data_IF_140970221947
#
_entry.id   IF_140970221947
#
_cell.length_a   1.000
_cell.length_b   1.000
_cell.length_c   1.000
_cell.angle_alpha   90.00
_cell.angle_beta   90.00
_cell.angle_gamma   90.00
#
_symmetry.space_group_name_H-M   'P 1'
#
loop_
_entity.id
_entity.type
_entity.pdbx_description
1 polymer ?
#
# COMPACT_ATOMS: atom_id res chain seq x y z
N UNK A 1 -5.44 7.75 15.40
CA UNK A 1 -4.92 6.87 14.27
C UNK A 1 -6.06 6.59 13.38
N UNK A 2 -6.33 6.32 12.26
CA UNK A 2 -7.09 6.01 11.30
C UNK A 2 -7.35 4.37 10.63
N UNK A 3 -7.64 3.83 10.71
CA UNK A 3 -8.00 2.26 10.36
C UNK A 3 -8.43 2.13 9.01
N UNK A 4 -7.43 1.46 7.88
CA UNK A 4 -7.99 1.27 6.58
C UNK A 4 -7.45 -0.44 6.29
N UNK A 5 -7.95 -0.71 5.62
CA UNK A 5 -7.95 -2.42 4.94
C UNK A 5 -6.90 -2.26 3.86
N UNK A 6 -5.82 -3.14 3.30
CA UNK A 6 -5.04 -3.09 2.90
C UNK A 6 -5.27 -4.40 2.58
N UNK A 7 -4.46 -4.93 0.86
CA UNK A 7 -4.61 -6.00 -0.17
C UNK A 7 -3.40 -6.21 -0.81
N UNK A 8 -3.15 -7.41 -0.42
CA UNK A 8 -1.46 -7.54 -1.47
C UNK A 8 -1.68 -9.00 -2.13
N UNK A 9 -2.44 -10.05 -1.55
CA UNK A 9 -2.96 -11.00 -2.00
C UNK A 9 -1.16 -12.50 -1.80
N UNK A 10 -1.29 -12.80 -0.77
CA UNK A 10 -0.37 -14.17 -0.93
C UNK A 10 -1.49 -15.51 -0.62
N UNK A 11 -2.54 -15.43 -1.56
CA UNK A 11 -2.92 -16.95 -1.33
C UNK A 11 -2.54 -17.28 -2.82
N UNK A 12 -3.14 -18.82 -3.28
CA UNK A 12 -3.42 -19.46 -4.17
C UNK A 12 -4.23 -18.99 -5.34
N UNK A 13 -6.16 -19.43 -4.60
CA UNK A 13 -6.95 -19.33 -4.78
C UNK A 13 -7.68 -17.44 -5.01
N UNK A 14 -7.37 -17.18 -6.53
CA UNK A 14 -7.98 -16.01 -6.86
C UNK A 14 -9.53 -16.27 -6.66
N UNK A 15 -10.47 -16.67 -6.44
CA UNK A 15 -11.36 -16.50 -6.21
C UNK A 15 -11.64 -16.25 -4.76
N UNK A 16 -11.27 -17.24 -4.31
CA UNK A 16 -11.24 -16.79 -2.71
C UNK A 16 -10.60 -15.35 -2.20
N UNK A 17 -9.86 -14.63 -3.22
CA UNK A 17 -9.12 -13.28 -2.82
C UNK A 17 -9.90 -12.39 -3.30
N UNK A 18 -10.74 -12.67 -4.24
CA UNK A 18 -11.73 -11.79 -4.91
C UNK A 18 -12.65 -11.60 -3.47
N UNK A 19 -13.45 -13.02 -3.23
CA UNK A 19 -14.37 -12.43 -2.33
C UNK A 19 -13.97 -12.05 -0.85
N UNK A 20 -13.24 -12.41 -0.53
CA UNK A 20 -12.02 -11.91 0.77
C UNK A 20 -12.09 -10.45 0.78
N UNK A 21 -11.75 -9.62 -0.82
CA UNK A 21 -12.15 -8.32 -1.13
C UNK A 21 -13.00 -7.77 -1.13
N UNK A 22 -13.94 -8.02 -1.73
CA UNK A 22 -15.45 -7.52 -1.69
C UNK A 22 -16.12 -7.60 -0.20
N UNK A 23 -15.67 -8.74 0.68
CA UNK A 23 -16.82 -8.91 2.10
C UNK A 23 -16.26 -8.10 3.16
N UNK A 24 -14.73 -8.02 2.87
CA UNK A 24 -13.74 -7.40 3.76
C UNK A 24 -14.41 -6.09 3.16
N UNK A 25 -14.47 -5.20 2.39
CA UNK A 25 -14.71 -4.09 1.71
C UNK A 25 -16.07 -3.55 2.29
N UNK A 26 -16.85 -4.15 2.27
CA UNK A 26 -18.60 -4.01 2.90
C UNK A 26 -18.29 -3.98 4.40
N UNK A 27 -17.54 -5.17 4.82
CA UNK A 27 -17.55 -4.81 6.18
C UNK A 27 -16.80 -3.32 6.81
N UNK A 28 -15.35 -2.95 6.17
CA UNK A 28 -15.03 -1.57 6.66
C UNK A 28 -15.87 -0.88 6.00
N UNK A 29 -16.65 -0.51 5.10
CA UNK A 29 -17.53 0.77 4.89
C UNK A 29 -18.92 0.20 6.27
N UNK A 30 -18.76 -0.78 6.62
CA UNK A 30 -20.08 -0.64 7.71
C UNK A 30 -20.08 -0.17 9.12
N UNK A 31 -18.25 -0.78 9.19
CA UNK A 31 -17.36 -0.74 11.01
C UNK A 31 -16.93 0.32 11.19
N UNK A 32 -17.07 1.79 9.90
CA UNK A 32 -16.46 3.08 9.84
C UNK A 32 -14.63 2.67 9.94
N UNK A 33 -14.17 1.97 8.87
CA UNK A 33 -12.66 2.63 8.33
C UNK A 33 -12.79 3.40 7.57
N UNK A 34 -11.59 3.84 7.08
CA UNK A 34 -11.35 5.13 6.44
C UNK A 34 -10.97 4.31 4.99
N UNK A 35 -10.28 3.57 4.74
CA UNK A 35 -9.86 2.81 3.40
C UNK A 35 -10.22 1.89 2.98
N UNK A 36 -10.25 0.99 1.74
CA UNK A 36 -9.95 0.07 1.15
C UNK A 36 -8.68 0.57 0.14
N UNK A 37 -7.27 -0.49 0.64
CA UNK A 37 -6.38 0.32 -0.68
C UNK A 37 -5.89 -1.16 -1.84
N UNK A 38 -6.40 -0.98 -2.66
CA UNK A 38 -5.52 -2.42 -3.29
C UNK A 38 -4.45 -2.10 -4.81
N UNK A 39 -3.56 -3.12 -4.37
CA UNK A 39 -1.83 -3.01 -5.06
C UNK A 39 -2.23 -3.03 -6.50
N UNK A 40 -1.12 -2.95 -7.24
CA UNK A 40 -0.85 -3.43 -8.50
C UNK A 40 0.48 -4.60 -8.06
N UNK A 41 0.56 -5.72 -8.97
CA UNK A 41 1.50 -6.85 -9.38
C UNK A 41 1.08 -7.02 -10.59
N UNK A 42 2.13 -7.99 -11.17
CA UNK A 42 2.48 -8.03 -12.62
C UNK A 42 3.07 -9.63 -12.20
N UNK A 43 2.64 -9.99 -13.29
CA UNK A 43 3.69 -11.53 -14.12
C UNK A 43 3.87 -12.57 -12.81
N UNK A 44 4.08 -12.63 -11.51
CA UNK A 44 4.22 -13.31 -10.54
C UNK A 44 2.91 -13.81 -9.68
N UNK A 45 2.88 -15.33 -8.93
CA UNK A 45 1.81 -15.56 -8.31
C UNK A 45 1.73 -15.20 -7.06
N UNK A 46 2.51 -14.35 -6.41
CA UNK A 46 2.60 -13.75 -5.22
C UNK A 46 1.86 -12.26 -5.94
N UNK A 47 0.97 -11.70 -5.23
CA UNK A 47 -0.16 -10.78 -5.61
C UNK A 47 -0.91 -10.69 -7.19
N UNK A 48 -0.76 -12.05 -7.53
CA UNK A 48 -1.59 -12.44 -9.11
C UNK A 48 -2.92 -11.71 -9.08
N UNK A 49 -4.19 -11.62 -8.29
CA UNK A 49 -5.31 -11.39 -8.46
C UNK A 49 -5.38 -9.58 -8.91
N UNK A 50 -4.26 -9.07 -8.86
CA UNK A 50 -4.30 -7.65 -8.33
C UNK A 50 -3.53 -6.72 -9.67
N UNK A 51 -3.50 -7.02 -10.78
CA UNK A 51 -2.64 -6.90 -11.84
C UNK A 51 -2.93 -4.87 -12.40
N UNK A 52 -4.77 -4.60 -11.74
CA UNK A 52 -4.73 -3.36 -12.00
C UNK A 52 -5.56 -2.75 -10.77
N UNK A 53 -5.05 -1.75 -10.45
CA UNK A 53 -5.68 -1.47 -8.69
C UNK A 53 -7.01 -0.48 -9.34
N UNK A 54 -7.09 -0.19 -10.46
CA UNK A 54 -8.54 0.89 -10.66
C UNK A 54 -9.75 -0.11 -10.86
N UNK A 55 -9.52 -1.36 -11.53
CA UNK A 55 -10.73 -2.42 -11.76
C UNK A 55 -10.65 -2.88 -10.56
N UNK A 56 -10.42 -3.19 -9.86
CA UNK A 56 -10.46 -3.70 -7.83
C UNK A 56 -10.82 -2.38 -7.46
N UNK A 57 -10.57 -1.64 -7.52
CA UNK A 57 -11.01 -0.22 -6.90
C UNK A 57 -12.55 0.18 -7.06
N UNK A 58 -12.70 0.05 -8.65
CA UNK A 58 -14.25 0.27 -9.05
C UNK A 58 -15.04 -0.65 -8.66
N UNK A 59 -14.50 -2.04 -8.38
CA UNK A 59 -15.60 -3.01 -7.83
C UNK A 59 -15.70 -2.40 -6.35
N UNK A 60 -14.75 -2.52 -6.21
CA UNK A 60 -14.95 -1.85 -4.04
C UNK A 60 -16.19 -0.54 -4.67
N UNK A 61 -15.89 -0.05 -4.91
CA UNK A 61 -16.42 1.49 -5.34
C UNK A 61 -18.09 1.55 -5.02
N UNK A 62 -18.64 0.59 -6.01
CA UNK A 62 -20.03 0.12 -6.33
C UNK A 62 -20.53 -0.51 -5.11
N UNK A 63 -19.56 -1.71 -4.22
CA UNK A 63 -20.44 -1.72 -3.14
C UNK A 63 -20.35 -1.34 -1.71
N UNK A 64 -19.84 -0.08 -1.61
CA UNK A 64 -19.11 0.77 -0.56
C UNK A 64 -19.60 2.34 -0.74
N UNK A 65 -20.16 2.88 0.28
CA UNK A 65 -20.68 4.46 0.63
C UNK A 65 -19.86 5.58 1.18
N UNK A 66 -18.92 4.61 2.15
CA UNK A 66 -18.21 5.71 3.17
C UNK A 66 -16.46 5.58 3.37
N UNK A 67 -16.36 4.16 3.13
CA UNK A 67 -14.62 4.11 3.02
C UNK A 67 -14.14 4.84 1.28
N UNK A 68 -12.99 5.31 1.64
CA UNK A 68 -12.60 5.97 0.60
C UNK A 68 -11.85 4.55 -0.14
N UNK A 69 -11.69 4.68 -1.14
CA UNK A 69 -11.03 3.16 -2.57
C UNK A 69 -9.35 3.76 -3.18
N UNK A 70 -8.71 3.45 -2.76
CA UNK A 70 -7.37 3.54 -2.73
C UNK A 70 -6.95 2.67 -3.43
N UNK A 71 -5.60 3.38 -4.40
CA UNK A 71 -4.34 2.81 -4.76
C UNK A 71 -3.19 2.21 -3.61
N UNK A 72 -2.95 1.18 -4.01
CA UNK A 72 -1.55 0.63 -2.66
C UNK A 72 -0.87 -0.10 -3.12
N UNK A 73 -0.50 0.29 -4.32
CA UNK A 73 0.03 1.20 -5.63
C UNK A 73 -0.37 1.08 -6.51
N UNK A 74 -0.30 2.53 -7.46
CA UNK A 74 -0.27 2.71 -8.94
C UNK A 74 1.78 2.30 -9.16
N UNK A 75 2.04 1.93 -9.90
CA UNK A 75 3.26 2.07 -10.18
C UNK A 75 3.19 2.98 -11.09
N UNK A 76 3.26 4.05 -11.25
CA UNK A 76 2.47 5.00 -12.51
C UNK A 76 3.99 4.82 -13.82
N UNK A 77 5.38 4.87 -13.34
CA UNK A 77 6.11 4.32 -14.61
C UNK A 77 5.98 3.12 -15.44
N UNK A 78 4.89 2.64 -15.47
CA UNK A 78 4.57 1.08 -15.98
C UNK A 78 3.09 2.25 -17.63
N UNK A 79 2.71 2.90 -17.06
CA UNK A 79 1.40 3.45 -17.13
C UNK A 79 1.29 4.60 -18.29
N UNK A 80 0.35 4.80 -18.78
CA UNK A 80 0.25 6.01 -19.59
C UNK A 80 -0.79 7.03 -18.48
N UNK A 81 0.15 8.00 -18.12
CA UNK A 81 -0.59 9.20 -17.53
C UNK A 81 -2.05 9.54 -17.72
N UNK A 82 -1.96 9.36 -18.90
CA UNK A 82 -3.93 9.83 -19.38
C UNK A 82 -4.90 8.84 -19.14
N UNK A 83 -4.14 7.23 -19.55
CA UNK A 83 -4.92 6.12 -18.61
C UNK A 83 -5.16 6.23 -17.47
N UNK A 84 -3.82 6.71 -16.56
CA UNK A 84 -4.49 6.40 -15.23
C UNK A 84 -5.63 7.57 -14.86
N UNK A 85 -5.32 8.71 -15.28
CA UNK A 85 -6.18 9.82 -14.81
C UNK A 85 -7.57 9.73 -15.13
N UNK A 86 -7.65 8.77 -16.53
CA UNK A 86 -9.24 8.57 -17.16
C UNK A 86 -9.63 7.15 -16.04
N UNK A 87 -8.71 6.37 -16.45
CA UNK A 87 -9.41 5.27 -15.14
C UNK A 87 -9.75 5.66 -13.35
N UNK A 88 -8.84 6.40 -13.26
CA UNK A 88 -9.23 6.78 -11.77
C UNK A 88 -10.37 7.94 -11.71
N UNK A 89 -10.65 8.70 -12.87
CA UNK A 89 -11.73 9.59 -12.61
C UNK A 89 -13.13 8.76 -12.97
N UNK A 90 -12.93 7.94 -13.86
CA UNK A 90 -13.90 6.51 -13.33
C UNK A 90 -14.35 6.21 -11.92
N UNK A 91 -13.04 5.63 -11.55
CA UNK A 91 -13.65 5.11 -9.97
C UNK A 91 -14.00 6.15 -8.74
N UNK A 92 -13.43 7.40 -8.95
CA UNK A 92 -13.99 8.56 -8.64
C UNK A 92 -15.50 8.99 -8.58
N UNK A 93 -16.28 8.67 -9.87
CA UNK A 93 -17.25 8.87 -10.45
C UNK A 93 -17.92 7.85 -9.34
N UNK A 94 -18.00 6.52 -9.79
CA UNK A 94 -18.30 5.12 -8.82
C UNK A 94 -18.15 5.28 -7.85
N UNK A 95 -17.11 5.88 -7.58
CA UNK A 95 -17.64 6.36 -6.06
C UNK A 95 -17.65 7.28 -4.84
N UNK A 96 -18.51 8.65 -5.88
CA UNK A 96 -19.28 9.58 -5.05
C UNK A 96 -17.55 10.49 -4.57
N UNK A 97 -16.90 10.52 -5.10
CA UNK A 97 -15.77 11.45 -4.96
C UNK A 97 -14.58 10.84 -3.73
N UNK A 98 -14.10 9.20 -3.27
CA UNK A 98 -14.08 8.87 -2.40
C UNK A 98 -12.37 8.09 -2.79
N UNK A 99 -12.01 8.40 -4.12
CA UNK A 99 -10.84 8.09 -4.79
C UNK A 99 -9.60 8.11 -4.22
N UNK A 100 -8.68 7.76 -4.04
CA UNK A 100 -6.88 7.70 -3.89
C UNK A 100 -5.85 6.95 -4.42
N UNK A 101 -4.77 7.57 -4.67
CA UNK A 101 -3.48 7.00 -5.45
C UNK A 101 -2.59 7.38 -4.08
N UNK A 102 -1.81 5.73 -3.96
CA UNK A 102 -0.41 6.07 -3.70
C UNK A 102 0.49 5.92 -5.06
N UNK A 103 1.59 6.66 -5.50
CA UNK A 103 2.05 6.40 -6.77
C UNK A 103 3.39 5.97 -5.94
N UNK A 104 3.69 4.62 -6.64
CA UNK A 104 5.32 4.15 -6.54
C UNK A 104 5.97 4.22 -7.33
N UNK A 105 7.31 4.01 -7.63
CA UNK A 105 8.54 4.06 -8.56
C UNK A 105 8.76 2.35 -9.50
N UNK A 106 7.72 1.49 -9.08
CA UNK A 106 8.46 0.18 -9.23
C UNK A 106 9.81 -0.29 -9.11
N UNK A 107 9.91 -1.33 -8.50
CA UNK A 107 10.92 -2.26 -8.19
C UNK A 107 11.33 -3.24 -9.25
N UNK A 108 10.42 -4.22 -9.46
CA UNK A 108 10.84 -5.20 -9.91
C UNK A 108 11.05 -5.22 -11.39
N UNK A 109 12.28 -5.28 -11.91
CA UNK A 109 12.53 -5.12 -13.76
C UNK A 109 11.89 -6.45 -14.34
N UNK A 110 10.92 -6.93 -13.62
CA UNK A 110 10.05 -7.87 -14.58
C UNK A 110 8.28 -6.93 -15.37
N UNK A 111 8.05 -6.21 -14.44
CA UNK A 111 7.48 -5.24 -14.26
C UNK A 111 7.48 -4.32 -15.57
N UNK A 112 8.79 -3.67 -15.45
CA UNK A 112 8.69 -3.07 -16.51
C UNK A 112 8.74 -3.93 -18.40
N UNK A 113 8.62 -5.15 -18.05
CA UNK A 113 8.19 -5.41 -19.69
C UNK A 113 6.82 -5.06 -20.35
N UNK A 114 6.06 -4.03 -19.47
CA UNK A 114 5.33 -3.17 -19.66
C UNK A 114 5.15 -2.13 -20.49
N UNK A 115 6.71 -1.12 -20.14
CA UNK A 115 7.71 -0.07 -20.23
C UNK A 115 8.87 0.17 -20.37
N UNK A 116 9.75 -1.05 -20.86
CA UNK A 116 11.19 -1.19 -20.47
C UNK A 116 12.01 0.07 -20.73
N UNK A 117 11.65 1.47 -21.63
CA UNK A 117 12.49 2.49 -21.13
C UNK A 117 12.18 3.31 -20.28
N UNK A 118 11.32 2.76 -19.19
CA UNK A 118 11.00 3.49 -18.28
C UNK A 118 11.95 2.63 -16.93
N UNK A 119 12.31 2.06 -16.84
CA UNK A 119 12.85 0.67 -15.51
C UNK A 119 14.13 2.55 -14.90
N UNK A 120 15.02 2.84 -15.97
CA UNK A 120 16.29 3.47 -15.23
C UNK A 120 16.01 4.76 -14.46
N UNK A 121 14.97 4.92 -15.32
CA UNK A 121 14.51 6.47 -14.89
C UNK A 121 13.09 6.38 -14.11
N UNK A 122 12.48 5.34 -13.45
CA UNK A 122 11.76 5.36 -12.68
C UNK A 122 10.90 6.38 -11.80
N UNK A 123 11.68 6.77 -11.00
CA UNK A 123 12.09 8.13 -9.94
C UNK A 123 11.55 8.65 -10.48
N UNK A 124 12.54 9.63 -11.50
CA UNK A 124 12.19 10.91 -12.42
C UNK A 124 11.29 10.82 -12.82
N UNK A 125 10.54 9.93 -13.01
CA UNK A 125 8.90 9.78 -13.86
C UNK A 125 7.78 9.73 -12.89
N UNK A 126 8.28 9.60 -11.35
CA UNK A 126 6.98 9.70 -9.86
C UNK A 126 7.31 11.02 -10.31
N UNK A 127 8.00 11.56 -10.04
CA UNK A 127 7.70 13.19 -10.09
C UNK A 127 6.64 13.85 -10.87
N UNK A 128 7.72 13.87 -12.16
CA UNK A 128 6.90 14.64 -13.50
C UNK A 128 5.63 13.88 -13.29
N UNK A 129 5.37 12.85 -12.87
CA UNK A 129 3.74 12.04 -13.42
C UNK A 129 2.99 12.39 -12.52
N UNK A 130 3.07 12.90 -10.84
CA UNK A 130 2.41 13.45 -10.38
C UNK A 130 1.90 14.85 -10.39
N UNK A 131 2.88 15.58 -11.03
CA UNK A 131 2.91 16.84 -11.21
C UNK A 131 1.23 16.59 -12.17
N UNK A 132 1.70 15.76 -13.51
CA UNK A 132 0.68 15.70 -14.62
C UNK A 132 -0.34 14.92 -14.33
N UNK A 133 -0.89 14.18 -13.25
CA UNK A 133 -1.91 13.58 -13.12
C UNK A 133 -2.71 15.09 -12.14
N UNK A 134 -2.19 15.74 -11.30
CA UNK A 134 -3.20 17.02 -10.88
C UNK A 134 -3.19 17.37 -11.77
N UNK A 135 -2.65 18.28 -13.29
CA UNK A 135 -3.37 19.16 -13.80
C UNK A 135 -4.21 18.01 -14.67
N UNK A 136 -4.01 17.26 -15.65
CA UNK A 136 -5.07 16.32 -16.01
C UNK A 136 -6.57 16.17 -14.68
N UNK A 137 -6.27 16.27 -13.52
CA UNK A 137 -7.21 15.93 -12.50
C UNK A 137 -8.26 17.30 -12.37
N UNK A 138 -7.39 18.21 -12.30
CA UNK A 138 -7.95 19.80 -12.39
C UNK A 138 -8.63 20.08 -13.65
N UNK A 139 -8.39 19.64 -14.75
CA UNK A 139 -9.11 19.75 -16.35
C UNK A 139 -8.31 20.41 -16.60
N UNK A 140 -6.86 20.56 -16.49
CA UNK A 140 -5.90 21.30 -17.61
C UNK A 140 -5.59 20.51 -19.18
N UNK A 141 -5.23 20.87 -19.87
CA UNK A 141 -4.97 20.41 -20.96
C UNK A 141 -3.50 20.28 -20.61
N UNK A 142 -3.08 18.69 -20.91
CA UNK A 142 -1.58 18.49 -22.07
C UNK A 142 -1.46 18.18 -23.09
N UNK A 143 0.04 18.53 -23.52
CA UNK A 143 0.89 18.55 -24.67
C UNK A 143 1.06 17.02 -24.86
N UNK A 144 0.37 16.85 -26.10
CA UNK A 144 0.83 15.18 -26.70
C UNK A 144 1.33 15.18 -28.47
N UNK A 145 2.54 14.37 -28.38
CA UNK A 145 2.14 13.96 -30.26
C UNK A 145 1.07 13.39 -30.36
N UNK A 146 0.89 13.82 -31.69
CA UNK A 146 -0.76 13.07 -32.62
C UNK A 146 0.13 12.09 -33.61
N UNK A 147 -1.39 11.05 -34.39
CA UNK A 147 -0.11 10.37 -35.39
C UNK A 147 0.89 10.91 -36.03
N UNK A 148 0.49 12.08 -36.67
CA UNK A 148 1.85 12.37 -38.00
C UNK A 148 3.01 13.36 -37.48
N UNK A 149 3.25 13.49 -35.93
CA UNK A 149 3.85 14.43 -35.18
C UNK A 149 3.58 15.69 -34.65
N UNK A 150 2.95 16.04 -35.04
CA UNK A 150 2.07 17.52 -34.50
C UNK A 150 2.03 17.18 -33.25
N UNK A 151 1.69 18.45 -32.25
CA UNK A 151 1.43 18.43 -30.98
C UNK A 151 -0.61 18.63 -30.71
N UNK A 152 -0.57 18.14 -29.76
CA UNK A 152 -2.12 18.14 -29.63
C UNK A 152 -2.46 18.39 -28.40
N UNK A 153 -3.24 19.84 -27.62
CA UNK A 153 -3.81 19.51 -26.36
C UNK A 153 -4.56 18.60 -26.24
N UNK A 154 -4.84 17.62 -25.38
CA UNK A 154 -5.56 16.97 -24.64
C UNK A 154 -5.84 17.00 -23.28
N UNK A 155 -7.30 17.07 -23.20
CA UNK A 155 -7.98 16.78 -22.14
C UNK A 155 -8.61 15.29 -21.61
N UNK A 156 -8.33 15.10 -20.35
CA UNK A 156 -9.29 13.83 -20.06
C UNK A 156 -10.80 13.92 -19.81
N UNK A 157 -11.51 12.51 -20.08
CA UNK A 157 -13.03 12.70 -19.51
C UNK A 157 -13.11 11.24 -19.21
N UNK A 158 -14.35 10.74 -17.94
CA UNK A 158 -14.88 11.69 -17.65
C UNK A 158 -13.76 12.47 -16.43
N UNK A 159 -14.86 13.90 -16.19
CA UNK A 159 -14.06 14.83 -15.33
C UNK A 159 -14.15 13.77 -13.89
N UNK A 160 -13.17 13.80 -12.66
CA UNK A 160 -13.50 13.86 -11.39
C UNK A 160 -14.20 14.35 -10.76
N UNK A 161 -14.75 13.71 -9.72
CA UNK A 161 -15.83 14.65 -8.89
C UNK A 161 -15.65 15.70 -7.45
N UNK A 162 -13.94 15.39 -7.39
CA UNK A 162 -13.41 15.93 -6.66
C UNK A 162 -12.37 16.90 -7.18
N UNK A 163 -12.31 18.29 -6.81
CA UNK A 163 -11.04 18.94 -7.41
C UNK A 163 -10.00 18.59 -7.46
N UNK A 164 -9.34 18.20 -6.13
CA UNK A 164 -8.23 17.21 -6.10
C UNK A 164 -7.84 16.02 -5.69
N UNK A 165 -7.25 15.52 -6.04
CA UNK A 165 -6.99 14.00 -6.30
C UNK A 165 -6.32 13.93 -5.16
N UNK A 166 -7.03 12.92 -3.75
CA UNK A 166 -5.39 12.66 -2.67
C UNK A 166 -4.38 11.70 -3.22
N UNK A 167 -3.19 12.07 -3.28
CA UNK A 167 -1.92 11.21 -2.99
C UNK A 167 -1.07 11.34 -2.14
N UNK A 168 -0.56 9.84 -2.31
CA UNK A 168 0.28 9.29 -1.25
C UNK A 168 1.65 8.71 -2.50
N UNK A 169 2.93 9.05 -1.82
CA UNK A 169 4.00 8.47 -2.32
C UNK A 169 4.30 7.31 -1.86
N UNK A 170 4.72 6.12 -2.00
CA UNK A 170 4.88 5.07 -1.86
C UNK A 170 6.15 5.15 -1.51
N UNK A 171 7.14 4.25 -0.37
CA UNK A 171 8.23 4.53 0.20
C UNK A 171 8.25 3.36 1.08
N UNK A 172 9.73 3.00 0.79
CA UNK A 172 9.92 1.52 1.08
C UNK A 172 11.18 1.51 2.18
N UNK A 173 11.67 2.71 3.05
CA UNK A 173 12.64 3.14 3.43
C UNK A 173 13.67 3.80 3.08
N UNK A 174 13.48 4.49 1.64
CA UNK A 174 14.81 5.09 0.95
C UNK A 174 14.10 6.81 1.42
N UNK A 175 15.24 7.52 2.45
CA UNK A 175 15.11 9.11 2.96
C UNK A 175 14.89 9.97 1.56
N UNK A 176 15.40 9.86 0.36
CA UNK A 176 15.24 10.42 -0.82
C UNK A 176 13.36 10.53 -1.48
N UNK A 177 13.02 9.51 -1.22
CA UNK A 177 11.64 9.05 -1.61
C UNK A 177 10.53 9.38 -0.72
N UNK A 178 10.95 9.92 0.62
CA UNK A 178 10.12 10.34 1.95
C UNK A 178 10.25 11.92 1.72
N UNK A 179 11.25 12.34 1.00
CA UNK A 179 12.11 13.81 0.89
C UNK A 179 10.66 14.42 -0.52
N UNK A 180 11.26 13.60 -1.35
CA UNK A 180 10.28 13.37 -2.76
C UNK A 180 8.78 13.46 -2.51
N UNK A 181 8.44 12.66 -1.52
CA UNK A 181 6.78 13.22 -0.66
C UNK A 181 6.47 14.00 -0.38
N UNK A 182 7.43 14.68 0.99
CA UNK A 182 6.75 16.15 1.14
C UNK A 182 7.32 17.27 -0.24
N UNK A 183 8.36 17.14 -0.67
CA UNK A 183 8.39 18.20 -1.54
C UNK A 183 7.20 18.28 -2.64
N UNK A 184 6.54 17.34 -3.10
CA UNK A 184 4.92 16.70 -4.12
C UNK A 184 3.84 17.87 -3.44
N UNK A 185 3.95 17.48 -1.48
CA UNK A 185 2.94 17.58 -1.10
C UNK A 185 2.08 16.88 -1.31
N UNK A 186 2.66 15.50 -1.10
CA UNK A 186 2.01 14.03 -1.23
C UNK A 186 2.05 13.40 0.39
N UNK A 187 0.91 12.54 1.00
CA UNK A 187 0.94 11.65 1.42
C UNK A 187 2.15 10.69 1.62
N UNK A 188 2.67 10.45 2.67
CA UNK A 188 3.76 9.10 2.54
C UNK A 188 2.79 7.96 3.03
N UNK A 189 2.90 6.60 2.11
CA UNK A 189 2.40 5.08 1.78
C UNK A 189 3.47 4.21 2.53
N UNK A 190 4.02 3.54 3.49
CA UNK A 190 5.20 3.09 4.31
C UNK A 190 4.81 1.88 4.85
N UNK A 191 5.66 1.00 5.11
CA UNK A 191 5.69 -0.20 5.90
C UNK A 191 7.14 -0.46 7.09
N UNK A 192 6.60 -1.47 7.71
CA UNK A 192 8.07 -1.87 8.66
C UNK A 192 8.09 -2.95 8.42
N UNK A 193 7.98 -3.72 7.26
CA UNK A 193 9.10 -4.71 6.84
C UNK A 193 10.19 -4.49 5.79
N UNK A 194 11.40 -4.71 6.86
CA UNK A 194 12.75 -4.46 6.29
C UNK A 194 13.36 -3.12 6.87
N UNK A 195 12.37 -1.91 7.19
CA UNK A 195 12.90 -1.38 8.00
C UNK A 195 12.64 -0.87 9.44
N UNK A 196 13.70 -0.55 9.80
CA UNK A 196 13.91 -0.45 11.46
C UNK A 196 13.05 0.56 12.09
N UNK A 197 12.72 0.69 13.29
CA UNK A 197 11.96 1.97 13.74
C UNK A 197 12.96 3.33 13.95
N UNK A 198 14.18 3.21 14.20
CA UNK A 198 14.73 4.64 13.81
C UNK A 198 14.86 4.99 12.27
N UNK A 199 15.20 4.29 11.65
CA UNK A 199 14.49 4.28 10.34
C UNK A 199 13.64 4.54 9.60
N UNK A 200 12.64 4.56 10.35
CA UNK A 200 11.05 5.04 10.16
C UNK A 200 11.24 6.39 10.80
N UNK A 201 11.70 7.14 12.20
CA UNK A 201 11.46 7.84 13.08
C UNK A 201 12.45 8.66 11.62
N UNK A 202 13.47 8.99 11.21
CA UNK A 202 14.26 9.59 10.76
C UNK A 202 13.66 9.80 9.27
N UNK A 203 13.50 8.61 8.50
CA UNK A 203 12.49 9.37 7.36
C UNK A 203 10.97 9.87 7.79
N UNK A 204 10.06 10.16 8.15
CA UNK A 204 9.34 10.64 8.66
C UNK A 204 9.60 12.39 9.36
N UNK A 205 10.96 12.33 10.11
CA UNK A 205 11.36 14.15 10.35
C UNK A 205 11.83 14.52 8.68
N UNK A 206 12.78 13.38 7.68
CA UNK A 206 12.93 13.99 6.30
C UNK A 206 11.76 14.40 6.11
N UNK A 207 10.71 13.79 5.62
CA UNK A 207 9.44 13.90 5.22
C UNK A 207 8.92 15.44 5.47
N UNK A 208 8.67 15.35 7.10
CA UNK A 208 7.83 16.71 7.68
C UNK A 208 8.73 17.82 7.17
N UNK A 209 10.17 17.97 7.16
CA UNK A 209 11.36 18.69 6.82
C UNK A 209 10.99 19.28 5.28
N UNK A 210 10.64 18.20 4.72
CA UNK A 210 10.55 18.36 3.02
C UNK A 210 9.16 19.33 3.06
N UNK A 211 8.49 18.96 3.51
CA UNK A 211 6.66 19.10 3.15
C UNK A 211 6.74 20.51 3.77
N UNK A 212 7.37 21.05 4.57
CA UNK A 212 7.32 22.48 5.16
C UNK A 212 8.28 23.30 4.52
N UNK A 213 9.24 22.78 3.91
CA UNK A 213 10.40 23.71 3.19
C UNK A 213 9.88 23.92 1.77
N UNK A 214 8.93 22.92 1.41
CA UNK A 214 8.02 23.13 0.17
C UNK A 214 7.09 23.92 0.74
N UNK A 215 6.61 24.54 1.45
CA UNK A 215 5.47 25.75 1.57
C UNK A 215 3.74 25.14 2.26
N UNK A 216 4.47 23.71 2.07
CA UNK A 216 2.90 23.34 2.15
C UNK A 216 2.66 23.09 4.02
N UNK A 217 1.35 23.02 4.64
CA UNK A 217 1.05 23.49 5.75
C UNK A 217 0.32 21.87 6.05
N UNK A 218 0.41 21.56 7.16
CA UNK A 218 0.12 20.07 8.05
C UNK A 218 -1.07 19.26 7.62
N UNK A 219 -1.82 20.10 6.91
CA UNK A 219 -3.25 19.41 6.47
C UNK A 219 -2.60 18.26 5.47
N UNK A 220 -2.13 18.92 4.56
CA UNK A 220 -0.44 17.72 3.75
C UNK A 220 0.13 16.46 4.22
N UNK A 221 0.17 16.59 5.73
CA UNK A 221 0.92 15.82 6.11
C UNK A 221 -0.12 14.76 6.68
N UNK A 222 0.38 13.58 5.67
CA UNK A 222 -0.48 12.12 5.49
C UNK A 222 0.25 11.13 5.84
N UNK A 223 0.35 10.46 6.80
CA UNK A 223 1.20 9.18 7.01
C UNK A 223 0.34 8.35 7.32
N UNK A 224 0.85 7.38 6.27
CA UNK A 224 -0.27 5.88 6.44
C UNK A 224 1.00 4.28 6.19
N UNK A 225 0.73 3.40 7.68
CA UNK A 225 1.96 3.00 7.61
C UNK A 225 0.65 1.12 7.39
N UNK A 226 1.46 0.85 6.45
CA UNK A 226 0.59 -0.75 6.44
C UNK A 226 1.65 -1.97 7.03
N UNK A 227 0.50 -2.49 7.62
CA UNK A 227 1.16 -3.47 8.48
C UNK A 227 0.39 -4.57 8.68
N UNK A 228 0.89 -5.73 8.78
CA UNK A 228 0.47 -7.60 8.40
C UNK A 228 -0.47 -7.40 9.97
N UNK A 229 -1.66 -7.93 9.73
CA UNK A 229 -2.79 -7.75 10.74
C UNK A 229 -3.45 -8.91 10.59
N UNK A 230 -3.50 -9.45 12.03
CA UNK A 230 -4.39 -10.18 12.41
C UNK A 230 -5.04 -10.49 13.69
N UNK A 231 -6.14 -9.96 13.85
CA UNK A 231 -6.11 -9.73 15.70
C UNK A 231 -7.55 -10.69 16.24
N UNK A 232 -6.76 -11.55 16.53
CA UNK A 232 -7.68 -12.83 17.39
C UNK A 232 -7.93 -11.96 18.77
N UNK A 233 -9.22 -13.22 19.78
CA UNK A 233 -9.44 -13.25 21.18
C UNK A 233 -8.29 -13.28 22.12
N UNK A 234 -7.06 -14.14 21.49
CA UNK A 234 -5.77 -14.18 22.37
C UNK A 234 -4.96 -14.25 21.30
N UNK A 235 -3.79 -13.51 22.03
CA UNK A 235 -2.63 -13.60 21.45
C UNK A 235 -1.92 -14.78 21.02
N UNK A 236 -1.72 -15.94 21.57
CA UNK A 236 -1.02 -16.93 21.12
C UNK A 236 -1.71 -17.82 19.81
N UNK A 237 -3.58 -17.63 20.09
CA UNK A 237 -4.15 -18.37 18.66
C UNK A 237 -4.01 -17.03 17.36
N UNK A 238 -3.41 -15.90 17.59
CA UNK A 238 -3.27 -15.12 16.62
C UNK A 238 -1.78 -15.13 16.32
N UNK A 239 -1.06 -15.46 17.17
CA UNK A 239 0.33 -15.64 16.49
C UNK A 239 0.60 -17.35 15.85
N UNK A 240 -0.21 -18.30 16.76
CA UNK A 240 -0.36 -19.73 15.78
C UNK A 240 -0.70 -19.56 14.43
N UNK A 241 -1.88 -19.05 13.81
CA UNK A 241 -3.20 -19.00 12.86
C UNK A 241 -1.85 -18.20 11.71
N UNK A 242 -1.03 -17.21 11.88
CA UNK A 242 -0.54 -16.11 11.81
C UNK A 242 0.80 -16.66 10.87
N UNK A 243 1.59 -17.22 11.73
CA UNK A 243 3.28 -18.42 11.25
C UNK A 243 3.23 -18.52 10.06
N UNK A 244 2.62 -19.27 10.20
CA UNK A 244 3.12 -20.55 8.82
C UNK A 244 2.73 -19.36 7.10
N UNK A 245 1.68 -18.76 7.54
CA UNK A 245 1.14 -17.45 6.09
C UNK A 245 2.46 -16.55 5.86
N UNK A 246 2.62 -16.10 7.40
CA UNK A 246 3.46 -14.85 7.86
C UNK A 246 5.22 -15.38 6.69
N UNK A 247 5.63 -16.17 7.67
CA UNK A 247 7.01 -17.08 6.88
C UNK A 247 7.25 -17.26 5.73
N UNK A 248 6.02 -17.85 4.71
CA UNK A 248 5.48 -18.07 3.30
C UNK A 248 5.49 -16.93 2.69
N UNK A 249 4.87 -15.39 3.16
CA UNK A 249 5.11 -14.39 2.73
C UNK A 249 6.44 -13.70 2.88
N UNK A 250 7.08 -13.72 3.82
CA UNK A 250 8.41 -13.32 3.81
C UNK A 250 9.80 -14.11 3.15
N UNK A 251 9.13 -15.44 2.89
CA UNK A 251 10.14 -15.88 1.71
C UNK A 251 9.97 -15.40 0.57
N UNK A 252 8.40 -15.25 0.00
CA UNK A 252 8.35 -15.03 -1.53
C UNK A 252 8.57 -13.83 -1.47
N UNK A 253 8.88 -12.49 -0.35
CA UNK A 253 9.00 -11.62 -0.64
C UNK A 253 10.61 -11.52 -0.70
N UNK A 254 11.17 -12.19 -0.10
CA UNK A 254 13.08 -11.91 0.04
C UNK A 254 13.04 -12.68 -1.61
N UNK A 255 12.68 -14.10 -2.01
CA UNK A 255 13.01 -14.35 -3.09
C UNK A 255 12.64 -13.31 -4.42
N UNK A 256 11.60 -12.09 -4.31
CA UNK A 256 11.29 -10.74 -5.71
C UNK A 256 12.23 -10.07 -5.21
N UNK A 257 13.03 -9.65 -4.09
CA UNK A 257 14.01 -8.59 -3.87
C UNK A 257 15.16 -9.44 -4.62
N UNK A 258 15.52 -10.45 -5.27
CA UNK A 258 16.67 -11.35 -5.27
C UNK A 258 17.71 -11.42 -4.29
N UNK A 259 17.23 -11.30 -3.21
CA UNK A 259 18.09 -11.75 -1.83
C UNK A 259 18.15 -13.18 -1.77
N UNK A 260 18.94 -13.79 -2.61
CA UNK A 260 19.36 -15.17 -2.70
C UNK A 260 19.98 -15.36 -1.50
N UNK A 261 19.42 -16.57 -0.97
CA UNK A 261 20.21 -16.91 0.45
C UNK A 261 21.46 -16.42 0.75
N UNK A 262 21.75 -15.78 1.96
CA UNK A 262 23.13 -15.01 2.06
C UNK A 262 24.25 -15.55 1.73
N UNK A 263 24.63 -15.16 0.15
CA UNK A 263 25.78 -15.72 -0.30
C UNK A 263 27.03 -14.92 0.25
N UNK A 264 26.51 -14.26 1.72
CA UNK A 264 27.95 -13.86 1.91
C UNK A 264 29.06 -14.67 2.51
N UNK A 265 29.88 -14.43 1.36
CA UNK A 265 31.40 -14.82 1.61
C UNK A 265 31.53 -16.59 2.15
N UNK A 266 31.40 -17.23 1.14
CA UNK A 266 32.10 -18.56 1.26
C UNK A 266 30.96 -19.77 2.32
N UNK A 267 30.02 -19.31 2.48
CA UNK A 267 29.00 -20.15 2.90
C UNK A 267 28.34 -20.42 2.02
N UNK A 268 28.15 -21.81 1.68
CA UNK A 268 27.29 -22.58 0.56
C UNK A 268 25.96 -22.37 0.83
N UNK A 269 24.94 -22.90 0.20
CA UNK A 269 23.83 -22.23 0.53
C UNK A 269 22.92 -22.43 1.63
N UNK A 270 22.27 -21.91 2.72
CA UNK A 270 21.98 -22.33 3.51
C UNK A 270 20.61 -23.83 3.48
N UNK A 271 20.84 -24.46 4.17
CA UNK A 271 20.34 -25.71 4.32
C UNK A 271 18.91 -25.16 4.31
N UNK A 272 17.78 -26.37 4.08
CA UNK A 272 16.35 -25.60 4.35
C UNK A 272 15.75 -25.86 5.36
N UNK A 273 16.85 -26.17 6.56
CA UNK A 273 16.45 -26.27 7.77
C UNK A 273 17.38 -24.89 8.30
N UNK A 274 18.12 -24.35 7.71
CA UNK A 274 18.36 -23.10 8.55
C UNK A 274 17.64 -21.99 8.00
N UNK A 275 17.25 -21.92 6.49
CA UNK A 275 16.38 -21.28 6.69
C UNK A 275 15.01 -20.93 6.96
N UNK A 276 14.20 -22.28 7.04
CA UNK A 276 13.43 -22.63 7.98
C UNK A 276 13.57 -21.68 9.91
N UNK A 277 14.62 -22.03 10.67
CA UNK A 277 14.67 -21.40 11.56
C UNK A 277 15.14 -19.98 11.58
N UNK A 278 16.06 -19.62 10.60
CA UNK A 278 15.86 -17.98 10.16
C UNK A 278 14.95 -17.41 10.19
N UNK A 279 13.80 -17.87 9.56
CA UNK A 279 12.30 -16.73 9.08
C UNK A 279 11.47 -17.44 10.25
N UNK A 280 11.84 -18.52 10.89
CA UNK A 280 11.00 -18.25 12.51
C UNK A 280 11.54 -17.66 13.20
N UNK A 281 12.81 -17.27 13.62
CA UNK A 281 13.44 -16.12 14.46
C UNK A 281 12.74 -14.73 14.04
N UNK A 282 13.12 -14.46 12.28
CA UNK A 282 12.48 -13.36 11.91
C UNK A 282 10.87 -13.25 12.00
N UNK A 283 10.02 -13.79 11.71
CA UNK A 283 8.17 -13.87 11.62
C UNK A 283 8.38 -13.81 13.65
N UNK A 284 9.22 -14.27 14.69
CA UNK A 284 8.94 -14.16 16.11
C UNK A 284 9.07 -12.50 16.65
N UNK A 285 9.66 -12.12 15.81
CA UNK A 285 10.39 -10.73 16.34
C UNK A 285 9.68 -9.80 15.44
N UNK A 286 9.56 -9.95 14.06
CA UNK A 286 8.71 -9.33 13.44
C UNK A 286 7.15 -9.00 13.90
N UNK A 287 6.70 -10.32 14.19
CA UNK A 287 5.12 -10.22 14.86
C UNK A 287 4.77 -9.76 16.14
N UNK A 288 5.67 -9.29 16.59
CA UNK A 288 5.55 -9.10 17.83
C UNK A 288 5.49 -7.61 18.61
N UNK A 289 6.52 -6.88 17.41
CA UNK A 289 7.46 -5.58 17.24
C UNK A 289 6.29 -4.98 15.89
N UNK A 290 6.43 -5.36 15.17
CA UNK A 290 6.04 -4.72 13.63
C UNK A 290 4.62 -5.07 13.23
N UNK A 291 3.76 -5.78 13.79
CA UNK A 291 2.84 -6.21 13.48
C UNK A 291 1.26 -6.15 13.95
N UNK A 292 0.07 -6.22 13.18
CA UNK A 292 -1.06 -6.26 14.13
C UNK A 292 -1.39 -7.72 14.17
N UNK A 293 -0.54 -8.30 14.67
CA UNK A 293 -0.85 -9.91 15.32
C UNK A 293 -0.78 -9.92 16.80
N UNK A 294 -1.91 -10.30 17.31
CA UNK A 294 -2.07 -10.88 18.85
C UNK A 294 -3.73 -10.18 19.26
N UNK A 295 -3.80 -10.51 20.39
CA UNK A 295 -5.27 -9.91 20.96
C UNK A 295 -5.35 -8.23 20.55
N UNK A 296 -7.13 -7.79 21.05
CA UNK A 296 -6.84 -6.00 21.00
C UNK A 296 -6.20 -5.51 21.93
N UNK A 297 -5.77 -6.09 23.05
CA UNK A 297 -5.19 -5.57 24.34
C UNK A 297 -3.18 -5.62 23.79
N UNK A 298 -3.16 -6.50 23.10
CA UNK A 298 -1.66 -6.84 22.82
C UNK A 298 -1.06 -5.96 21.44
N UNK A 299 -2.14 -5.34 20.62
CA UNK A 299 -1.99 -4.66 19.69
C UNK A 299 -1.59 -2.95 20.07
N UNK A 300 -2.37 -2.86 21.01
CA UNK A 300 -2.50 -1.07 21.30
C UNK A 300 -1.18 -0.60 21.31
N UNK A 301 -0.04 -1.04 22.17
CA UNK A 301 0.88 -0.41 22.63
C UNK A 301 1.86 -0.15 21.00
N UNK A 302 1.44 -1.13 20.03
CA UNK A 302 2.16 -0.83 18.85
C UNK A 302 1.29 0.77 18.02
N UNK A 303 -0.13 0.29 17.76
CA UNK A 303 -0.96 1.73 17.56
C UNK A 303 -0.33 3.16 18.03
N UNK A 304 0.03 2.88 19.91
CA UNK A 304 0.10 4.45 20.65
C UNK A 304 1.54 4.56 19.65
N UNK A 305 2.58 3.82 20.07
CA UNK A 305 3.85 4.07 19.36
C UNK A 305 3.83 4.76 18.04
N UNK A 306 3.10 4.02 16.88
CA UNK A 306 2.64 4.83 15.50
C UNK A 306 2.28 5.87 15.87
N UNK A 307 1.20 6.43 16.73
CA UNK A 307 0.22 7.66 16.62
C UNK A 307 1.43 8.58 17.14
N UNK A 308 2.03 8.21 18.13
CA UNK A 308 3.47 8.90 18.84
C UNK A 308 4.09 9.72 17.78
N UNK A 309 4.69 8.98 16.36
CA UNK A 309 5.20 8.90 15.61
C UNK A 309 4.58 10.24 14.44
N UNK A 310 3.20 10.22 14.56
CA UNK A 310 2.70 11.08 13.30
C UNK A 310 1.70 10.20 12.43
N UNK A 311 1.70 9.06 12.67
CA UNK A 311 0.71 8.21 11.94
C UNK A 311 -0.64 7.90 11.82
N UNK A 312 -0.86 8.76 10.79
CA UNK A 312 -2.79 9.37 11.06
C UNK A 312 -3.39 8.07 10.49
N UNK A 313 -2.53 7.21 9.87
CA UNK A 313 -3.59 5.44 9.09
C UNK A 313 -2.63 4.46 8.63
N UNK A 314 -3.37 3.34 9.74
CA UNK A 314 -2.80 2.10 9.73
C UNK A 314 -3.46 1.28 8.51
N UNK A 315 -2.54 1.12 7.71
CA UNK A 315 -3.09 0.25 6.35
C UNK A 315 -3.39 -1.00 6.83
N UNK A 316 -3.98 -1.90 7.26
CA UNK A 316 -4.30 -3.29 7.88
C UNK A 316 -4.10 -4.30 6.76
N UNK A 317 -3.26 -5.15 6.08
CA UNK A 317 -2.67 -5.66 5.31
C UNK A 317 -3.20 -7.32 6.13
N UNK A 318 -4.28 -7.66 5.62
CA UNK A 318 -5.27 -9.04 6.57
C UNK A 318 -5.54 -10.17 4.93
N UNK A 319 -4.89 -10.16 3.70
CA UNK A 319 -4.57 -11.37 2.98
C UNK A 319 -2.91 -11.64 2.87
N UNK A 320 -2.28 -11.66 3.46
CA UNK A 320 -1.23 -12.20 3.77
C UNK A 320 -0.61 -13.74 3.37
N UNK A 321 -1.55 -14.44 3.10
CA UNK A 321 -1.92 -16.04 3.26
C UNK A 321 -3.00 -16.93 4.35
N UNK A 322 -3.44 -16.13 5.51
CA UNK A 322 -4.21 -16.68 6.37
C UNK A 322 -5.48 -17.02 5.27
N UNK A 323 -6.41 -17.95 5.91
CA UNK A 323 -7.75 -18.83 4.95
C UNK A 323 -8.75 -17.30 5.08
N UNK A 324 -9.60 -17.20 4.35
CA UNK A 324 -10.48 -15.97 3.73
C UNK A 324 -11.26 -15.68 5.26
N UNK A 325 -12.21 -17.09 5.50
CA UNK A 325 -13.05 -17.24 6.38
C UNK A 325 -12.12 -16.58 8.00
N UNK A 326 -10.92 -17.16 8.13
CA UNK A 326 -10.33 -16.86 9.07
C UNK A 326 -9.76 -15.35 9.49
N UNK A 327 -9.05 -14.87 8.12
CA UNK A 327 -9.38 -13.37 8.21
C UNK A 327 -10.66 -12.42 8.00
N UNK A 328 -12.05 -12.89 7.50
CA UNK A 328 -13.02 -12.22 7.51
C UNK A 328 -13.04 -12.13 8.64
N UNK A 329 -13.31 -13.53 9.68
CA UNK A 329 -13.48 -13.27 11.19
C UNK A 329 -13.15 -12.69 12.00
N UNK A 330 -11.73 -12.24 12.01
CA UNK A 330 -10.55 -11.89 12.66
C UNK A 330 -10.84 -10.04 12.62
N UNK A 331 -11.69 -9.42 11.50
CA UNK A 331 -12.16 -8.29 11.45
C UNK A 331 -12.99 -7.87 12.55
N UNK A 332 -13.80 -8.60 12.79
CA UNK A 332 -14.60 -8.23 14.20
C UNK A 332 -13.45 -7.59 15.49
N UNK A 333 -12.22 -8.49 15.47
CA UNK A 333 -11.52 -7.91 16.61
C UNK A 333 -10.96 -6.88 16.11
N UNK A 334 -10.10 -6.59 14.53
CA UNK A 334 -9.17 -5.97 14.49
C UNK A 334 -10.88 -3.88 14.66
N UNK A 335 -12.17 -4.19 14.42
CA UNK A 335 -13.08 -3.26 14.50
C UNK A 335 -13.12 -2.92 16.16
N UNK A 336 -13.37 -4.20 16.67
CA UNK A 336 -12.35 -3.29 18.46
C UNK A 336 -11.27 -2.69 18.50
N UNK A 337 -10.31 -3.30 18.16
CA UNK A 337 -8.92 -2.35 18.18
C UNK A 337 -9.07 -0.80 18.01
N UNK A 338 -10.08 -0.41 16.74
CA UNK A 338 -10.15 0.46 16.25
C UNK A 338 -10.91 1.35 16.90
N UNK A 339 -11.98 0.60 17.58
CA UNK A 339 -12.83 1.33 18.67
C UNK A 339 -12.33 1.84 19.97
N UNK A 340 -11.33 0.95 20.22
CA UNK A 340 -10.34 1.59 22.05
C UNK A 340 -9.46 2.84 21.42
N UNK A 341 -9.13 3.04 20.08
CA UNK A 341 -7.72 3.67 19.87
C UNK A 341 -8.91 4.93 19.37
N UNK A 342 -9.67 5.02 18.91
CA UNK A 342 -10.64 5.99 18.89
C UNK A 342 -10.80 7.00 20.54
N UNK A 343 -10.42 6.25 21.52
CA UNK A 343 -11.03 6.62 22.24
C UNK A 343 -9.61 7.07 23.53
N UNK A 344 -8.53 7.00 23.15
CA UNK A 344 -7.03 7.65 23.29
C UNK A 344 -6.92 9.27 22.95
#
# INVERSE_FOLDING_TARGET
>A
VKFGLFFFANGQDTTEQYRLLLEAARFADAEGFSAVWTPERHFHDFGAPFPNPSVTSAAVATITSRVDVRAGSVVLPLHDRLRVAEEWAVVDQLSDGRAGLAIASGWNPQDFVLAPGNFEKNKSLVRDGIQELRALWSGEAVRRPGPGGEERLVHTYPRPRRDEVPLWVTAAGSAETFSLAGELGCGILTHLLGQSWDRLEDNLADYSEALEGAGYGIERDRVTVMLHTFVAEDSRTALETARAPMTAYMRSSMSLFGLKSPQSHGVGPASDAAMRELLDHAYEEHARTRCLIGSVDSCLPLVERLADLGVDELACLIDFGVAADEALGALRNLAVLRERCEQL
#
